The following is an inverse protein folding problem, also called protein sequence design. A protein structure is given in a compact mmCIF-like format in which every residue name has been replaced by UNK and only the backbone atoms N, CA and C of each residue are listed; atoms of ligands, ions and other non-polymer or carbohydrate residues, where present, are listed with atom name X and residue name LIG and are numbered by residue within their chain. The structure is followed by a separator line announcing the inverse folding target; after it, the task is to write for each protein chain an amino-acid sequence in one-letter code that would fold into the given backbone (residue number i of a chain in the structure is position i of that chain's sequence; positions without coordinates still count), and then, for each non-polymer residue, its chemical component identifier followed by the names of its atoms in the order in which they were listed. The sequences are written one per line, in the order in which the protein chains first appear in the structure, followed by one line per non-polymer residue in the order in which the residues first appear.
data_IF_234826407476
#
_entry.id   IF_234826407476
#
_cell.length_a   1.000
_cell.length_b   1.000
_cell.length_c   1.000
_cell.angle_alpha   90.00
_cell.angle_beta   90.00
_cell.angle_gamma   90.00
#
_symmetry.space_group_name_H-M   'P 1'
#
loop_
_entity.id
_entity.type
_entity.pdbx_description
1 polymer ?
#
# COMPACT_ATOMS: atom_id res chain seq x y z
N UNK A 1 -21.75 5.05 -9.87
CA UNK A 1 -21.19 5.49 -10.75
C UNK A 1 -21.11 4.58 -11.70
N UNK A 2 -22.45 4.14 -12.03
CA UNK A 2 -22.36 3.13 -13.14
C UNK A 2 -22.21 3.15 -14.74
N UNK A 3 -21.53 4.21 -15.35
CA UNK A 3 -21.25 4.66 -16.40
C UNK A 3 -20.48 5.30 -16.65
N UNK A 4 -19.32 5.26 -15.41
CA UNK A 4 -17.82 5.77 -15.44
C UNK A 4 -17.12 5.17 -15.98
N UNK A 5 -17.10 4.13 -16.69
CA UNK A 5 -16.17 2.76 -17.45
C UNK A 5 -14.96 3.29 -18.26
N UNK A 6 -15.11 4.26 -18.70
CA UNK A 6 -13.80 5.21 -19.10
C UNK A 6 -13.01 5.89 -18.32
N UNK A 7 -13.30 5.90 -16.84
CA UNK A 7 -12.56 6.81 -15.52
C UNK A 7 -11.28 5.91 -15.54
N UNK A 8 -10.19 6.25 -15.47
CA UNK A 8 -8.86 6.05 -15.32
C UNK A 8 -8.23 6.45 -14.29
N UNK A 9 -8.74 8.02 -13.86
CA UNK A 9 -8.50 8.45 -12.56
C UNK A 9 -9.14 9.20 -11.90
N UNK A 10 -9.45 8.34 -10.75
CA UNK A 10 -9.89 9.14 -9.57
C UNK A 10 -9.55 10.14 -8.62
N UNK A 11 -10.04 10.90 -8.34
CA UNK A 11 -9.43 11.47 -6.98
C UNK A 11 -10.78 11.93 -6.01
N UNK A 12 -10.20 11.56 -4.54
CA UNK A 12 -11.46 11.81 -4.05
C UNK A 12 -10.78 12.40 -2.53
N UNK A 13 -11.24 13.61 -2.29
CA UNK A 13 -10.37 14.37 -1.30
C UNK A 13 -12.04 14.73 -0.15
N UNK A 14 -12.03 15.04 1.19
CA UNK A 14 -12.13 15.35 1.97
C UNK A 14 -13.74 14.66 2.59
N UNK A 15 -13.69 13.46 2.13
CA UNK A 15 -15.18 12.65 1.94
C UNK A 15 -14.93 11.56 3.38
N UNK A 16 -16.34 11.87 4.06
CA UNK A 16 -16.50 11.01 5.39
C UNK A 16 -17.03 9.82 5.21
N UNK A 17 -17.57 9.52 4.21
CA UNK A 17 -18.12 8.54 4.03
C UNK A 17 -17.56 7.70 2.20
N UNK A 18 -16.78 6.34 2.17
CA UNK A 18 -16.57 5.78 0.96
C UNK A 18 -16.96 4.74 0.82
N UNK A 19 -18.05 4.81 1.11
CA UNK A 19 -19.05 3.60 0.97
C UNK A 19 -19.91 3.70 -0.72
N UNK A 20 -19.97 3.21 -1.70
CA UNK A 20 -21.13 3.31 -2.86
C UNK A 20 -21.92 1.96 -2.45
N UNK A 21 -23.01 2.26 -2.60
CA UNK A 21 -23.72 1.26 -2.41
C UNK A 21 -24.14 0.10 -3.22
N UNK A 22 -23.73 -1.08 -3.11
CA UNK A 22 -23.16 -2.40 -3.75
C UNK A 22 -24.20 -3.38 -4.73
N UNK A 23 -25.10 -2.78 -5.30
CA UNK A 23 -26.01 -2.99 -5.75
C UNK A 23 -25.78 -3.58 -7.22
N UNK A 24 -24.55 -2.93 -7.74
CA UNK A 24 -24.21 -3.09 -9.08
C UNK A 24 -22.65 -3.38 -9.03
N UNK A 25 -21.77 -4.32 -9.12
CA UNK A 25 -20.66 -4.94 -9.81
C UNK A 25 -20.10 -3.60 -10.24
N UNK A 26 -19.19 -2.66 -9.81
CA UNK A 26 -18.53 -1.57 -10.17
C UNK A 26 -17.46 -1.84 -11.12
N UNK A 27 -17.35 -2.52 -12.00
CA UNK A 27 -15.88 -2.44 -12.98
C UNK A 27 -15.42 -1.62 -13.16
N UNK A 28 -14.53 -0.98 -12.49
CA UNK A 28 -13.99 0.29 -12.53
C UNK A 28 -12.69 -0.07 -12.89
N UNK A 29 -12.09 0.69 -14.42
CA UNK A 29 -10.83 0.40 -14.95
C UNK A 29 -9.98 1.24 -14.58
N UNK A 30 -10.28 1.96 -13.04
CA UNK A 30 -9.36 2.71 -12.80
C UNK A 30 -7.50 2.36 -12.39
N UNK A 31 -7.12 3.35 -13.45
CA UNK A 31 -5.14 3.01 -13.33
C UNK A 31 -5.02 4.14 -12.46
N UNK A 32 -5.11 4.97 -12.00
CA UNK A 32 -5.03 5.74 -10.89
C UNK A 32 -6.06 5.89 -9.52
N UNK A 33 -5.79 5.86 -8.23
CA UNK A 33 -6.94 6.59 -7.22
C UNK A 33 -5.86 7.54 -6.37
N UNK A 34 -6.34 8.59 -6.04
CA UNK A 34 -6.16 9.96 -4.64
C UNK A 34 -7.04 9.49 -4.00
N UNK A 35 -6.81 9.49 -2.83
CA UNK A 35 -7.35 9.22 -1.42
C UNK A 35 -6.50 10.30 -0.39
N UNK A 36 -7.29 11.35 -0.45
CA UNK A 36 -6.87 12.62 0.51
C UNK A 36 -7.87 13.46 1.27
N UNK A 37 -7.38 13.72 2.50
CA UNK A 37 -8.26 14.04 3.87
C UNK A 37 -9.16 13.35 4.19
N UNK A 38 -9.16 11.93 4.44
CA UNK A 38 -10.47 11.06 4.80
C UNK A 38 -9.99 10.92 5.97
N UNK A 39 -10.96 12.04 7.19
CA UNK A 39 -10.81 11.84 8.52
C UNK A 39 -11.41 10.36 9.31
N UNK A 40 -12.55 9.84 8.70
CA UNK A 40 -13.54 8.84 9.10
C UNK A 40 -13.62 7.83 8.59
N UNK A 41 -12.82 7.42 7.51
CA UNK A 41 -12.30 6.07 6.99
C UNK A 41 -11.39 5.08 7.14
N UNK A 42 -11.88 4.43 7.87
CA UNK A 42 -11.28 2.94 8.75
C UNK A 42 -10.23 2.13 7.49
N UNK A 43 -11.44 1.51 6.65
CA UNK A 43 -10.48 0.78 5.73
C UNK A 43 -10.50 1.38 3.99
N UNK A 44 -10.07 0.52 3.22
CA UNK A 44 -10.80 1.03 1.51
C UNK A 44 -11.68 0.30 1.58
N UNK A 45 -12.72 0.91 0.66
CA UNK A 45 -13.97 -0.20 0.04
C UNK A 45 -13.93 -0.97 -0.89
N UNK A 46 -14.69 -1.83 -0.91
CA UNK A 46 -15.01 -2.90 -1.96
C UNK A 46 -14.85 -2.88 -3.22
N UNK A 47 -15.60 -1.62 -3.46
CA UNK A 47 -15.38 -1.34 -4.69
C UNK A 47 -14.31 -1.04 -5.59
N UNK A 48 -13.33 -1.08 -4.53
CA UNK A 48 -11.81 -0.34 -5.01
C UNK A 48 -11.57 -2.06 -5.11
N UNK A 49 -11.44 -2.91 -4.12
CA UNK A 49 -10.63 -4.49 -4.78
C UNK A 49 -11.75 -5.08 -5.85
N UNK A 50 -12.98 -4.86 -5.90
CA UNK A 50 -13.63 -5.73 -7.02
C UNK A 50 -13.46 -5.25 -7.88
N UNK A 51 -13.30 -3.75 -7.98
CA UNK A 51 -13.32 -2.91 -9.70
C UNK A 51 -12.44 -2.79 -10.18
N UNK A 52 -11.50 -2.55 -9.55
CA UNK A 52 -9.99 -2.04 -9.85
C UNK A 52 -8.69 -3.06 -9.55
N UNK A 53 -8.48 -4.20 -8.93
CA UNK A 53 -7.21 -4.66 -8.78
C UNK A 53 -6.31 -5.22 -10.06
N UNK A 54 -7.18 -5.53 -11.06
CA UNK A 54 -6.26 -5.90 -12.07
C UNK A 54 -6.03 -4.49 -12.76
N UNK A 55 -6.66 -3.27 -12.87
CA UNK A 55 -6.31 -2.07 -13.71
C UNK A 55 -5.49 -1.16 -13.43
N UNK A 56 -4.93 -1.25 -11.86
CA UNK A 56 -5.02 0.22 -10.78
C UNK A 56 -3.05 -0.13 -10.76
N UNK A 57 -2.89 0.92 -11.07
CA UNK A 57 -1.71 1.01 -11.14
C UNK A 57 -0.66 2.20 -10.27
N UNK A 58 -1.17 3.24 -9.82
CA UNK A 58 -1.49 3.66 -8.77
C UNK A 58 -2.13 3.87 -7.63
N UNK A 59 -1.57 4.12 -6.50
CA UNK A 59 -2.32 4.56 -5.12
C UNK A 59 -1.99 5.26 -4.43
N UNK A 60 -2.52 6.17 -4.03
CA UNK A 60 -1.75 7.54 -3.23
C UNK A 60 -3.11 7.58 -2.08
N UNK A 61 -2.23 7.85 -0.73
CA UNK A 61 -3.22 7.61 0.42
C UNK A 61 -2.26 8.88 1.19
N UNK A 62 -3.36 9.91 1.43
CA UNK A 62 -2.76 11.31 1.82
C UNK A 62 -3.38 11.72 3.26
N UNK A 63 -2.98 11.98 3.98
CA UNK A 63 -3.96 12.57 5.41
C UNK A 63 -5.44 11.85 5.22
N UNK A 64 -5.04 10.46 5.36
CA UNK A 64 -6.13 9.66 6.36
C UNK A 64 -6.16 8.89 7.68
N UNK A 65 -6.00 9.63 8.79
CA UNK A 65 -6.19 9.32 9.83
C UNK A 65 -6.41 8.17 10.62
N UNK A 66 -7.55 8.05 9.93
CA UNK A 66 -8.92 6.50 10.43
C UNK A 66 -8.05 5.54 9.97
N UNK A 67 -7.87 5.36 9.28
CA UNK A 67 -6.81 4.35 7.98
C UNK A 67 -6.00 3.53 8.75
N UNK A 68 -6.35 2.53 9.42
CA UNK A 68 -5.92 1.90 10.02
C UNK A 68 -4.76 0.67 9.73
N UNK A 69 -5.24 -0.26 8.13
CA UNK A 69 -4.71 -1.11 7.06
C UNK A 69 -5.01 -1.17 6.31
N UNK A 70 -4.06 -1.50 5.10
CA UNK A 70 -4.77 -2.38 4.18
C UNK A 70 -5.20 -3.55 4.10
N UNK A 71 -6.33 -3.55 3.32
CA UNK A 71 -6.99 -4.74 2.86
C UNK A 71 -6.16 -5.94 2.35
N UNK A 72 -5.97 -7.43 3.29
CA UNK A 72 -5.23 -7.96 2.41
C UNK A 72 -5.36 -8.44 0.85
N UNK A 73 -6.26 -8.64 0.65
CA UNK A 73 -6.37 -8.08 -1.08
C UNK A 73 -5.77 -7.14 -1.95
N UNK A 74 -4.79 -6.49 -1.19
CA UNK A 74 -4.17 -5.54 -2.07
C UNK A 74 -2.91 -6.00 -2.68
N UNK A 75 -2.51 -7.56 -2.26
CA UNK A 75 -1.69 -8.79 -2.62
C UNK A 75 -2.13 -8.85 -4.03
N UNK A 76 -3.30 -9.12 -3.71
CA UNK A 76 -3.97 -9.52 -5.79
C UNK A 76 -3.68 -8.15 -6.90
N UNK A 77 -3.51 -7.18 -6.56
CA UNK A 77 -3.54 -5.94 -7.52
C UNK A 77 -1.90 -6.06 -8.09
N UNK A 78 -1.92 -6.78 -9.28
CA UNK A 78 -1.02 -7.44 -9.90
C UNK A 78 -0.47 -6.11 -11.08
N UNK A 79 -1.46 -5.15 -11.22
CA UNK A 79 -1.04 -4.10 -11.82
C UNK A 79 -0.59 -3.10 -11.20
N UNK A 80 -0.29 -2.97 -10.26
CA UNK A 80 0.21 -2.18 -8.81
C UNK A 80 1.50 -2.14 -9.25
N UNK A 81 1.90 -0.60 -9.66
CA UNK A 81 3.65 -0.26 -9.94
C UNK A 81 3.99 0.74 -8.40
N UNK A 82 2.98 1.54 -8.14
CA UNK A 82 3.03 2.88 -7.05
C UNK A 82 2.29 3.02 -5.81
N UNK A 83 2.92 2.77 -5.00
CA UNK A 83 1.48 2.93 -3.29
C UNK A 83 2.49 4.06 -2.77
N UNK A 84 1.54 5.29 -2.65
CA UNK A 84 2.55 5.94 -1.81
C UNK A 84 0.83 6.34 -0.50
N UNK A 85 2.32 6.41 0.59
CA UNK A 85 1.21 6.64 1.85
C UNK A 85 1.80 7.77 2.70
N UNK A 86 1.07 8.70 2.63
CA UNK A 86 1.33 10.21 3.19
C UNK A 86 0.46 10.69 4.20
N UNK A 87 1.54 10.94 5.50
CA UNK A 87 0.47 11.75 6.83
C UNK A 87 -0.77 10.62 7.30
N UNK A 88 -0.18 9.25 7.22
CA UNK A 88 -1.79 8.41 7.61
C UNK A 88 -1.26 7.60 8.80
N UNK A 89 -1.02 8.19 9.33
CA UNK A 89 -0.01 7.67 11.33
C UNK A 89 -0.19 5.89 11.22
N UNK A 90 -1.81 5.49 11.44
CA UNK A 90 -1.43 4.35 11.32
C UNK A 90 -0.90 3.40 10.30
N UNK A 91 -1.38 3.42 9.06
CA UNK A 91 -0.26 3.00 8.06
C UNK A 91 1.25 3.10 7.96
N UNK A 92 1.71 4.42 8.32
CA UNK A 92 2.63 4.77 8.93
C UNK A 92 3.41 3.80 9.48
N UNK A 93 2.97 3.96 10.57
CA UNK A 93 3.50 2.80 12.03
C UNK A 93 3.71 1.56 11.36
N UNK A 94 2.81 0.96 10.77
CA UNK A 94 2.83 -0.47 10.01
C UNK A 94 3.34 -0.71 9.15
N UNK A 95 4.00 0.14 8.24
CA UNK A 95 5.00 0.00 6.97
C UNK A 95 6.72 0.63 7.24
N UNK A 96 6.48 0.98 8.73
CA UNK A 96 8.16 0.98 9.39
C UNK A 96 9.11 -0.23 8.86
N UNK A 97 10.36 -0.25 8.56
CA UNK A 97 11.28 -0.95 8.04
C UNK A 97 11.16 -2.87 9.08
N UNK A 98 10.77 -2.41 10.29
CA UNK A 98 10.54 -3.26 11.66
C UNK A 98 9.58 -4.41 11.73
N UNK A 99 8.55 -3.91 11.26
CA UNK A 99 7.54 -4.46 11.19
C UNK A 99 7.25 -5.68 9.84
N UNK A 100 7.28 -7.14 10.43
CA UNK A 100 7.08 -8.13 9.48
C UNK A 100 5.80 -8.12 8.97
N UNK A 101 4.73 -8.41 9.80
CA UNK A 101 2.97 -8.74 10.13
C UNK A 101 2.29 -8.18 8.69
N UNK A 102 2.58 -7.40 8.06
CA UNK A 102 2.20 -6.93 7.03
C UNK A 102 2.66 -6.82 5.55
N UNK A 103 3.80 -6.72 5.58
CA UNK A 103 4.66 -6.48 4.24
C UNK A 103 4.24 -7.58 3.41
N UNK A 104 3.32 -8.54 3.35
CA UNK A 104 3.26 -9.39 2.72
C UNK A 104 2.20 -8.54 1.68
N UNK A 105 1.19 -8.17 1.96
CA UNK A 105 -0.04 -7.01 0.82
C UNK A 105 0.80 -6.22 0.06
N UNK A 106 2.23 -5.76 0.29
CA UNK A 106 2.88 -4.64 -0.26
C UNK A 106 3.81 -5.29 -1.02
N UNK A 107 4.68 -6.64 -0.92
CA UNK A 107 5.97 -7.48 -1.46
C UNK A 107 5.67 -7.12 -2.88
N UNK A 108 4.35 -7.26 -3.55
CA UNK A 108 4.39 -7.43 -5.27
C UNK A 108 4.76 -5.78 -5.97
N UNK A 109 5.08 -4.94 -5.00
CA UNK A 109 4.60 -3.12 -5.63
C UNK A 109 6.01 -2.82 -5.71
N UNK A 110 6.89 -2.69 -6.82
CA UNK A 110 7.73 -2.42 -7.26
C UNK A 110 7.72 -0.60 -6.40
N UNK A 111 6.85 0.17 -6.70
CA UNK A 111 7.66 1.45 -5.34
C UNK A 111 6.48 1.81 -4.45
N UNK A 112 7.17 1.64 -3.11
CA UNK A 112 6.46 2.02 -2.14
C UNK A 112 6.92 2.97 -1.40
N UNK A 113 6.38 4.27 -1.36
CA UNK A 113 6.65 5.52 -0.43
C UNK A 113 5.83 5.53 0.64
N UNK A 114 6.30 5.61 1.60
CA UNK A 114 6.05 6.06 3.37
C UNK A 114 6.55 7.47 3.56
N UNK A 115 5.86 8.86 3.96
CA UNK A 115 6.21 9.61 4.51
C UNK A 115 7.25 10.37 3.36
N UNK A 116 7.90 10.76 2.36
CA UNK A 116 8.59 10.29 1.42
C UNK A 116 10.08 9.82 1.55
N UNK A 117 9.81 9.04 1.77
CA UNK A 117 10.60 7.18 1.64
C UNK A 117 10.40 6.58 1.30
N UNK A 118 11.48 5.87 0.24
CA UNK A 118 11.12 5.14 -0.80
C UNK A 118 11.64 3.85 0.39
N UNK A 119 10.69 2.99 0.76
CA UNK A 119 11.12 1.84 1.90
C UNK A 119 11.34 0.36 1.26
N UNK A 120 11.25 0.38 -0.44
CA UNK A 120 11.44 -0.49 -1.10
C UNK A 120 13.12 -0.53 -1.70
N UNK A 121 13.80 0.42 -1.53
CA UNK A 121 14.98 0.94 -1.86
C UNK A 121 15.93 1.46 -0.61
N UNK A 122 15.28 1.83 0.59
CA UNK A 122 15.48 1.74 2.18
C UNK A 122 15.81 0.17 2.51
N UNK A 123 14.88 -0.67 2.07
CA UNK A 123 14.94 -2.49 2.49
C UNK A 123 16.32 -2.85 1.74
N UNK A 124 16.86 -2.52 0.41
CA UNK A 124 17.72 -2.89 -0.29
C UNK A 124 19.07 -2.11 0.43
N UNK A 125 18.62 -1.46 0.98
CA UNK A 125 20.26 -0.62 1.79
C UNK A 125 20.30 -1.43 3.15
N UNK A 126 19.08 -1.89 3.93
CA UNK A 126 19.14 -2.93 4.69
C UNK A 126 19.17 -4.32 5.06
N UNK A 127 18.93 -4.84 3.90
CA UNK A 127 19.59 -6.22 3.56
C UNK A 127 21.03 -6.52 3.02
N UNK A 128 21.65 -5.60 2.47
CA UNK A 128 23.32 -5.28 2.49
C UNK A 128 23.55 -5.00 3.98
N UNK A 129 23.38 -4.75 4.91
CA UNK A 129 23.91 -4.27 6.23
C UNK A 129 23.29 -5.69 6.88
N UNK A 130 22.14 -6.40 6.85
CA UNK A 130 21.87 -7.46 7.70
C UNK A 130 22.26 -8.53 7.22
N UNK A 131 22.32 -8.74 5.80
CA UNK A 131 23.57 -10.05 5.30
C UNK A 131 24.60 -9.97 5.54
N UNK A 132 25.34 -8.74 5.24
CA UNK A 132 26.61 -8.28 5.57
C UNK A 132 27.35 -8.85 6.93
N UNK A 133 26.61 -8.42 8.31
CA UNK A 133 26.02 -8.79 9.43
C UNK A 133 25.78 -10.33 9.89
N UNK A 134 25.07 -10.61 9.50
CA UNK A 134 24.77 -12.18 10.07
C UNK A 134 25.84 -13.06 9.34
N UNK A 135 26.54 -12.81 8.13
CA UNK A 135 27.65 -13.66 7.67
C UNK A 135 29.08 -13.23 8.55
N UNK A 136 29.31 -11.92 8.89
CA UNK A 136 30.11 -11.82 9.66
C UNK A 136 30.16 -12.79 11.53
N UNK A 137 29.02 -12.76 11.54
CA UNK A 137 28.71 -13.19 13.08
C UNK A 137 28.93 -14.92 12.76
N UNK A 138 28.58 -15.51 11.93
CA UNK A 138 28.45 -17.33 11.96
C UNK A 138 29.49 -17.20 11.23
N UNK A 139 30.37 -16.23 10.57
CA UNK A 139 32.16 -16.97 10.29
C UNK A 139 33.10 -16.61 11.92
N UNK A 140 32.57 -15.86 12.42
CA UNK A 140 33.51 -15.78 13.95
C UNK A 140 32.99 -17.09 14.86
N UNK A 141 31.14 -17.25 14.67
CA UNK A 141 31.22 -18.69 15.48
C UNK A 141 31.84 -19.91 14.95
N UNK A 142 31.81 -20.05 13.71
CA UNK A 142 32.69 -20.96 13.06
C UNK A 142 34.19 -21.26 13.01
N UNK A 143 34.59 -19.88 13.58
CA UNK A 143 36.24 -20.25 14.14
C UNK A 143 36.43 -20.21 15.79
N UNK A 144 35.59 -20.85 16.48
CA UNK A 144 35.95 -20.88 17.38
C UNK A 144 35.63 -22.41 17.96
N UNK A 145 34.87 -22.84 16.80
CA UNK A 145 34.43 -24.52 16.80
C UNK A 145 35.44 -25.00 16.12
#
# INVERSE_FOLDING_TARGET
MKHLTALQDLNISGCEILHFDDQDSCEFRLQKLVLCFLAAVEELPEWLIKGSAETLKNLKLEFCPALNELPASLQNFSSLQELQILSCPQLVEKYEPETDDDWYKIAHIPKVIVDNVDIKTAQTSVLCVVSSLMFASVLEFLKLI
#
